data_IF_282256751473
#
_entry.id   IF_282256751473
#
_cell.length_a   1.000
_cell.length_b   1.000
_cell.length_c   1.000
_cell.angle_alpha   90.00
_cell.angle_beta   90.00
_cell.angle_gamma   90.00
#
_symmetry.space_group_name_H-M   'P 1'
#
loop_
_entity.id
_entity.type
_entity.pdbx_description
1 polymer ?
#
# COMPACT_ATOMS: atom_id res chain seq x y z
N UNK A 1 32.98 -14.72 -27.84
CA UNK A 1 32.76 -14.70 -26.82
C UNK A 1 31.62 -13.03 -26.80
N UNK A 2 30.30 -13.42 -26.82
CA UNK A 2 29.23 -12.51 -26.72
C UNK A 2 29.44 -11.61 -25.75
N UNK A 3 29.44 -10.17 -26.37
CA UNK A 3 29.58 -9.02 -25.39
C UNK A 3 28.36 -9.07 -24.59
N UNK A 4 28.72 -8.75 -23.23
CA UNK A 4 27.87 -8.66 -22.15
C UNK A 4 26.70 -7.53 -22.18
N UNK A 5 25.54 -7.55 -22.43
CA UNK A 5 24.44 -6.67 -22.89
C UNK A 5 24.31 -5.33 -21.95
N UNK A 6 25.67 -4.67 -22.00
CA UNK A 6 25.39 -3.43 -21.56
C UNK A 6 23.98 -2.59 -21.08
N UNK A 7 23.11 -2.49 -22.34
CA UNK A 7 22.38 -1.78 -22.33
C UNK A 7 20.59 -2.56 -21.24
N UNK A 8 20.87 -4.08 -21.17
CA UNK A 8 20.13 -4.88 -20.62
C UNK A 8 20.64 -4.33 -19.05
N UNK A 9 21.67 -4.61 -18.66
CA UNK A 9 22.08 -4.35 -17.11
C UNK A 9 22.44 -2.67 -17.03
N UNK A 10 21.82 -1.91 -17.68
CA UNK A 10 21.79 -0.33 -17.76
C UNK A 10 20.35 -0.49 -17.01
N UNK A 11 19.34 -0.75 -18.06
CA UNK A 11 18.25 -1.01 -17.80
C UNK A 11 17.40 -1.66 -16.60
N UNK A 12 18.30 -2.79 -16.15
CA UNK A 12 17.73 -3.41 -14.71
C UNK A 12 18.43 -2.78 -13.96
N UNK A 13 19.90 -1.86 -13.87
CA UNK A 13 19.76 -1.11 -12.68
C UNK A 13 18.79 -0.18 -12.55
N UNK A 14 18.53 0.68 -13.45
CA UNK A 14 17.61 1.90 -13.12
C UNK A 14 16.18 1.66 -12.91
N UNK A 15 15.67 0.12 -13.33
CA UNK A 15 14.71 -0.63 -12.40
C UNK A 15 14.66 -0.47 -10.80
N UNK A 16 15.86 -0.95 -10.71
CA UNK A 16 16.29 -1.26 -9.71
C UNK A 16 15.95 0.07 -8.64
N UNK A 17 16.50 0.56 -9.31
CA UNK A 17 16.85 2.13 -8.24
C UNK A 17 15.37 2.90 -8.41
N UNK A 18 14.38 2.22 -9.29
CA UNK A 18 12.78 2.88 -8.42
C UNK A 18 12.12 2.04 -7.71
N UNK A 19 12.42 0.52 -7.51
CA UNK A 19 11.50 -0.59 -6.70
C UNK A 19 12.42 -0.64 -5.33
N UNK A 20 11.94 0.21 -4.78
CA UNK A 20 12.87 0.39 -2.90
C UNK A 20 11.82 -0.71 -2.28
N UNK A 21 10.47 -0.76 -2.70
CA UNK A 21 9.59 -2.00 -1.75
C UNK A 21 8.74 -2.77 -2.75
N UNK A 22 8.37 -3.60 -2.53
CA UNK A 22 7.27 -4.47 -3.57
C UNK A 22 6.31 -3.80 -3.90
N UNK A 23 5.55 -2.52 -3.81
CA UNK A 23 4.40 -1.66 -3.90
C UNK A 23 5.21 -0.87 -5.47
N UNK A 24 6.70 -0.38 -5.11
CA UNK A 24 7.06 0.46 -5.98
C UNK A 24 7.40 -0.55 -7.25
N UNK A 25 7.77 -1.65 -6.70
CA UNK A 25 8.19 -2.81 -8.01
C UNK A 25 7.01 -2.96 -9.03
N UNK A 26 5.44 -3.21 -8.58
CA UNK A 26 4.52 -3.56 -9.68
C UNK A 26 4.39 -1.98 -10.19
N UNK A 27 4.61 -0.98 -9.47
CA UNK A 27 4.39 0.15 -9.98
C UNK A 27 4.85 0.59 -11.42
N UNK A 28 6.75 -0.01 -11.15
CA UNK A 28 7.18 0.22 -12.16
C UNK A 28 6.63 -0.68 -13.14
N UNK A 29 6.56 -2.34 -13.50
CA UNK A 29 5.92 -3.28 -13.60
C UNK A 29 4.86 -2.95 -14.63
N UNK A 30 3.59 -1.95 -14.09
CA UNK A 30 2.57 -1.27 -14.50
C UNK A 30 2.80 -0.21 -15.53
N UNK A 31 3.47 0.53 -15.38
CA UNK A 31 4.28 1.72 -16.95
C UNK A 31 4.50 0.92 -17.43
N UNK A 32 5.68 -0.25 -17.32
CA UNK A 32 6.34 -0.84 -18.29
C UNK A 32 5.35 -1.80 -19.44
N UNK A 33 4.29 -2.06 -18.42
CA UNK A 33 3.22 -3.09 -19.05
C UNK A 33 2.24 -2.00 -19.96
N UNK A 34 1.95 -0.87 -19.32
CA UNK A 34 1.05 -0.20 -19.91
C UNK A 34 1.85 0.62 -21.38
N UNK A 35 3.00 1.02 -21.72
CA UNK A 35 4.15 1.27 -22.56
C UNK A 35 3.87 0.52 -23.56
N UNK A 36 4.02 -0.70 -23.15
CA UNK A 36 3.74 -2.06 -23.90
C UNK A 36 2.40 -2.67 -24.87
N UNK A 37 1.46 -1.66 -24.30
CA UNK A 37 -0.20 -1.77 -24.97
C UNK A 37 -0.79 -2.77 -24.22
N UNK A 38 -0.16 -3.59 -22.81
CA UNK A 38 -1.56 -4.08 -22.01
C UNK A 38 -2.55 -3.24 -21.19
N UNK A 39 -4.14 -3.92 -21.47
CA UNK A 39 -5.22 -3.06 -20.69
C UNK A 39 -4.72 -3.66 -19.21
N UNK A 40 -5.04 -2.61 -18.21
CA UNK A 40 -5.66 -2.68 -16.75
C UNK A 40 -6.78 -3.88 -17.00
N UNK A 41 -6.93 -5.12 -15.97
CA UNK A 41 -8.20 -5.58 -15.48
C UNK A 41 -8.38 -4.98 -14.24
N UNK A 42 -9.80 -4.81 -13.60
CA UNK A 42 -10.01 -4.87 -12.56
C UNK A 42 -10.70 -5.82 -11.91
N UNK A 43 -10.11 -6.68 -11.03
CA UNK A 43 -10.49 -8.15 -10.25
C UNK A 43 -12.12 -8.00 -9.91
N UNK A 44 -12.58 -6.82 -9.86
CA UNK A 44 -14.13 -6.93 -8.96
C UNK A 44 -14.93 -6.63 -10.41
N UNK A 45 -14.73 -7.07 -11.57
CA UNK A 45 -15.45 -6.91 -12.81
C UNK A 45 -15.47 -7.88 -13.85
N UNK A 46 -16.38 -8.59 -14.54
CA UNK A 46 -16.28 -9.43 -15.36
C UNK A 46 -15.50 -9.01 -16.39
N UNK A 47 -14.41 -10.04 -16.94
CA UNK A 47 -13.57 -9.87 -17.97
C UNK A 47 -14.04 -10.05 -19.17
N UNK A 48 -13.86 -9.16 -20.64
CA UNK A 48 -14.26 -9.43 -21.30
C UNK A 48 -12.64 -9.68 -22.17
N UNK A 49 -12.35 -10.41 -22.99
CA UNK A 49 -10.41 -11.10 -23.00
C UNK A 49 -11.43 -11.15 -24.59
N UNK A 50 -9.90 -10.72 -25.64
CA UNK A 50 -10.37 -10.73 -26.92
C UNK A 50 -8.78 -11.67 -26.66
N UNK A 51 -9.43 -12.62 -28.46
CA UNK A 51 -7.79 -13.32 -28.75
C UNK A 51 -6.61 -12.51 -29.03
N UNK A 52 -5.51 -12.01 -29.01
CA UNK A 52 -4.61 -10.95 -29.32
C UNK A 52 -4.43 -9.99 -28.22
N UNK A 53 -5.34 -9.80 -27.07
CA UNK A 53 -4.90 -9.49 -27.01
C UNK A 53 -4.11 -9.37 -25.33
N UNK A 54 -3.79 -8.33 -24.78
CA UNK A 54 -2.58 -8.35 -23.49
C UNK A 54 -3.29 -7.53 -22.63
N UNK A 55 -3.27 -8.04 -21.46
CA UNK A 55 -3.90 -7.90 -20.08
C UNK A 55 -3.27 -7.80 -18.97
N UNK A 56 -2.98 -7.01 -17.66
CA UNK A 56 -2.70 -7.15 -16.34
C UNK A 56 -3.64 -6.61 -15.33
N UNK A 57 -3.47 -7.15 -14.04
CA UNK A 57 -4.38 -7.02 -13.28
C UNK A 57 -3.28 -7.03 -11.99
N UNK A 58 -3.55 -6.25 -10.94
CA UNK A 58 -2.73 -5.79 -9.71
C UNK A 58 -3.75 -6.16 -8.51
N UNK A 59 -2.32 -6.89 -7.67
CA UNK A 59 -3.90 -7.27 -6.45
C UNK A 59 -2.83 -6.74 -5.20
N UNK A 60 -3.91 -6.32 -4.13
CA UNK A 60 -3.15 -5.31 -2.87
C UNK A 60 -2.08 -4.47 -3.29
N UNK A 61 -1.37 -3.94 -4.66
CA UNK A 61 -0.91 -3.21 -5.14
C UNK A 61 0.80 -3.95 -4.66
N UNK A 62 1.52 -4.92 -4.50
CA UNK A 62 2.46 -5.93 -4.77
C UNK A 62 2.26 -6.96 -4.94
N UNK A 63 1.09 -7.40 -6.13
CA UNK A 63 1.38 -8.67 -6.83
C UNK A 63 0.77 -8.16 -8.33
N UNK A 64 1.71 -8.01 -9.21
CA UNK A 64 1.36 -8.10 -10.53
C UNK A 64 0.94 -9.61 -11.24
N UNK A 65 -0.44 -9.79 -12.38
CA UNK A 65 -0.24 -10.54 -12.94
C UNK A 65 -0.46 -10.27 -14.37
N UNK A 66 0.21 -10.71 -15.67
CA UNK A 66 0.59 -10.16 -16.87
C UNK A 66 0.36 -11.37 -18.05
N UNK A 67 -0.74 -11.72 -18.51
CA UNK A 67 -0.75 -12.25 -19.66
C UNK A 67 -1.38 -12.10 -20.67
N UNK A 68 -0.78 -12.62 -22.28
CA UNK A 68 -1.35 -12.63 -23.68
C UNK A 68 -1.94 -13.17 -23.87
N UNK A 69 -3.03 -13.56 -24.51
CA UNK A 69 -3.83 -14.14 -24.63
C UNK A 69 -3.67 -14.57 -26.50
N UNK A 70 -3.03 -15.85 -26.93
CA UNK A 70 -2.77 -16.26 -27.91
C UNK A 70 -3.70 -15.90 -29.13
N UNK A 71 -3.45 -15.43 -30.12
CA UNK A 71 -4.38 -15.59 -31.64
C UNK A 71 -5.37 -16.65 -31.90
N UNK A 72 -4.74 -17.87 -32.14
CA UNK A 72 -4.70 -19.03 -31.90
C UNK A 72 -5.77 -19.53 -30.51
N UNK A 73 -5.72 -19.07 -29.83
CA UNK A 73 -5.89 -19.52 -28.10
C UNK A 73 -7.07 -19.83 -28.55
N UNK A 74 -7.66 -21.27 -27.91
CA UNK A 74 -8.60 -22.19 -27.65
C UNK A 74 -8.65 -22.76 -25.94
N UNK A 75 -9.78 -22.32 -25.36
CA UNK A 75 -9.85 -23.04 -24.00
C UNK A 75 -9.98 -24.47 -23.75
N UNK A 76 -10.53 -25.18 -24.43
CA UNK A 76 -10.23 -26.69 -24.50
C UNK A 76 -9.34 -27.49 -24.91
N UNK A 77 -7.93 -26.89 -25.81
CA UNK A 77 -6.72 -27.42 -26.35
C UNK A 77 -6.05 -26.37 -25.87
N UNK A 78 -5.83 -24.84 -25.99
CA UNK A 78 -4.34 -24.37 -25.94
C UNK A 78 -4.09 -24.70 -24.11
N UNK A 79 -2.67 -24.40 -24.32
CA UNK A 79 -1.84 -24.26 -23.04
C UNK A 79 -1.18 -23.56 -22.15
N UNK A 80 -0.78 -23.13 -21.62
CA UNK A 80 -0.36 -21.82 -20.77
C UNK A 80 0.87 -21.74 -20.42
N UNK A 81 1.90 -21.02 -21.26
CA UNK A 81 3.29 -20.65 -20.53
C UNK A 81 3.31 -19.88 -19.56
N UNK A 82 3.72 -20.35 -18.09
CA UNK A 82 3.75 -19.34 -17.27
C UNK A 82 5.19 -19.44 -16.54
N UNK A 83 5.45 -18.05 -16.33
CA UNK A 83 6.67 -17.52 -15.78
C UNK A 83 6.21 -17.11 -14.16
N UNK A 84 6.85 -17.51 -13.17
CA UNK A 84 6.70 -17.13 -11.91
C UNK A 84 7.74 -16.20 -10.53
N UNK A 85 7.53 -15.14 -10.67
CA UNK A 85 8.65 -14.58 -9.99
C UNK A 85 8.14 -14.06 -8.57
N UNK A 86 8.76 -13.62 -7.63
CA UNK A 86 8.25 -12.75 -6.46
C UNK A 86 9.18 -11.48 -6.40
N UNK A 87 8.05 -10.36 -5.81
CA UNK A 87 8.33 -9.04 -5.68
C UNK A 87 8.97 -8.17 -4.46
N UNK A 88 9.07 -9.47 -3.43
CA UNK A 88 9.78 -9.43 -2.50
C UNK A 88 11.47 -9.43 -2.04
N UNK A 89 11.86 -8.81 -1.28
CA UNK A 89 13.26 -8.88 -0.74
C UNK A 89 13.70 -8.95 0.68
N UNK A 90 14.53 -9.61 1.51
CA UNK A 90 14.40 -9.57 2.71
C UNK A 90 14.94 -7.93 3.47
N UNK A 91 14.06 -7.64 4.26
CA UNK A 91 14.39 -6.13 4.61
C UNK A 91 13.84 -5.67 6.43
N UNK A 92 14.57 -4.71 6.58
CA UNK A 92 13.15 -4.07 7.95
C UNK A 92 12.18 -3.33 7.37
N UNK A 93 11.02 -3.77 8.45
CA UNK A 93 9.82 -2.70 8.10
C UNK A 93 9.38 -2.35 9.22
N UNK A 94 9.30 -1.44 9.30
CA UNK A 94 8.80 -0.75 10.61
C UNK A 94 7.58 -1.14 11.06
N UNK A 95 7.49 -0.95 12.64
CA UNK A 95 6.40 -1.84 13.74
C UNK A 95 5.48 -0.81 13.52
N UNK A 96 4.28 -1.39 13.71
CA UNK A 96 2.91 -0.40 13.83
C UNK A 96 3.01 0.41 14.84
N UNK A 97 3.87 0.16 15.91
CA UNK A 97 4.22 1.73 17.12
C UNK A 97 5.38 0.95 16.75
N UNK A 98 6.28 2.26 16.00
CA UNK A 98 7.28 2.57 15.90
C UNK A 98 8.26 3.47 16.65
N UNK A 99 7.59 3.98 17.45
CA UNK A 99 8.46 5.52 18.49
C UNK A 99 9.29 4.73 19.51
N UNK A 100 10.32 4.90 19.26
CA UNK A 100 11.40 4.55 20.30
C UNK A 100 12.50 5.60 20.84
N UNK A 101 12.93 5.70 21.79
CA UNK A 101 13.62 6.75 22.32
C UNK A 101 14.68 6.29 23.33
N UNK A 102 15.97 6.50 23.18
CA UNK A 102 17.05 6.07 24.09
C UNK A 102 18.25 7.22 24.21
N UNK A 103 18.76 7.41 25.12
CA UNK A 103 19.88 8.56 25.15
C UNK A 103 19.52 9.68 24.66
N UNK A 104 17.99 10.26 24.38
CA UNK A 104 18.01 11.92 23.98
C UNK A 104 17.78 11.39 22.25
N UNK A 105 17.79 10.13 21.20
CA UNK A 105 18.01 10.10 20.64
C UNK A 105 16.69 9.39 19.94
N UNK A 106 15.78 10.20 18.75
CA UNK A 106 14.40 9.49 18.46
C UNK A 106 15.01 7.96 17.29
N UNK A 107 14.23 6.79 17.59
CA UNK A 107 14.47 5.64 17.51
C UNK A 107 13.63 5.48 16.24
N UNK A 108 13.55 4.55 15.31
CA UNK A 108 12.43 3.34 15.06
C UNK A 108 12.42 2.14 15.00
N UNK A 109 11.58 2.08 15.42
CA UNK A 109 11.11 0.36 15.93
C UNK A 109 11.27 -0.32 14.54
N UNK A 110 12.01 -1.54 14.14
CA UNK A 110 12.06 -2.44 13.20
C UNK A 110 12.19 -3.59 13.15
N UNK A 111 11.31 -4.50 12.64
CA UNK A 111 11.43 -5.87 12.08
C UNK A 111 11.70 -6.85 11.21
N UNK A 112 12.67 -7.56 10.86
CA UNK A 112 12.87 -8.12 9.99
C UNK A 112 12.18 -8.61 8.99
N UNK A 113 11.95 -8.78 7.60
CA UNK A 113 11.11 -9.73 7.08
C UNK A 113 12.43 -10.68 6.07
N UNK A 114 11.99 -11.87 6.04
CA UNK A 114 12.51 -12.02 5.44
C UNK A 114 13.98 -13.08 6.01
N UNK A 115 14.90 -13.90 5.27
CA UNK A 115 16.47 -13.72 5.81
C UNK A 115 17.71 -13.28 5.48
N UNK A 116 17.35 -11.89 5.51
CA UNK A 116 18.16 -11.42 5.28
C UNK A 116 19.70 -11.23 5.84
N UNK A 117 20.79 -10.95 5.75
CA UNK A 117 22.23 -10.81 5.97
C UNK A 117 22.26 -9.56 6.94
N UNK A 118 21.45 -9.42 8.02
CA UNK A 118 21.58 -8.14 8.96
C UNK A 118 22.50 -7.13 9.12
N UNK A 119 23.79 -7.98 9.16
CA UNK A 119 25.13 -7.28 9.48
C UNK A 119 25.13 -6.76 8.25
N UNK A 120 24.29 -6.73 7.37
CA UNK A 120 25.16 -5.79 5.97
C UNK A 120 24.14 -4.37 6.10
N UNK A 121 23.06 -4.45 6.74
CA UNK A 121 22.78 -3.07 7.21
C UNK A 121 22.78 -1.90 7.96
N UNK A 122 24.06 -2.52 8.73
CA UNK A 122 24.69 -1.51 9.78
C UNK A 122 25.33 -0.29 8.54
N UNK A 123 25.49 0.69 9.15
CA UNK A 123 26.39 1.94 8.70
C UNK A 123 26.32 2.31 7.24
N UNK A 124 24.87 2.15 6.72
CA UNK A 124 23.73 2.07 5.63
C UNK A 124 23.48 3.93 5.88
N UNK A 125 23.26 4.51 4.85
CA UNK A 125 22.09 5.32 4.49
C UNK A 125 20.95 4.70 4.24
N UNK A 126 19.92 4.44 5.37
CA UNK A 126 18.85 3.96 5.09
C UNK A 126 18.00 5.09 4.41
N UNK A 127 16.93 4.44 3.71
CA UNK A 127 15.53 5.27 3.25
C UNK A 127 14.58 4.63 3.86
N UNK A 128 13.35 4.75 3.70
CA UNK A 128 11.65 4.58 3.50
C UNK A 128 11.14 4.41 2.61
N UNK A 129 10.48 3.21 2.31
CA UNK A 129 9.62 3.09 0.64
C UNK A 129 8.59 2.02 1.48
N UNK A 130 7.17 2.42 0.51
CA UNK A 130 6.46 1.69 1.35
C UNK A 130 4.82 2.23 0.58
N UNK A 131 3.46 1.60 0.93
CA UNK A 131 2.40 2.03 0.89
C UNK A 131 1.72 2.66 2.02
N UNK A 132 1.15 4.07 2.15
CA UNK A 132 0.70 4.66 3.49
C UNK A 132 -0.99 4.90 3.04
N UNK A 133 -1.62 4.11 3.91
CA UNK A 133 -3.20 4.41 4.06
C UNK A 133 -3.91 5.92 4.69
N UNK A 134 -4.70 6.54 3.92
CA UNK A 134 -5.45 7.62 4.37
C UNK A 134 -6.91 7.38 4.97
N UNK A 135 -7.16 7.55 6.10
CA UNK A 135 -8.43 7.43 6.28
C UNK A 135 -8.81 8.92 6.25
N UNK A 136 -9.76 8.69 5.04
CA UNK A 136 -10.55 10.24 4.86
C UNK A 136 -11.54 10.65 5.84
N UNK A 137 -12.14 9.72 6.70
CA UNK A 137 -13.04 10.19 7.54
C UNK A 137 -12.52 9.92 8.88
N UNK A 138 -12.22 11.21 9.40
CA UNK A 138 -11.29 11.65 10.36
C UNK A 138 -12.75 11.51 11.77
N UNK A 139 -13.96 11.77 11.66
CA UNK A 139 -14.91 11.78 12.80
C UNK A 139 -16.22 11.76 12.06
N UNK A 140 -17.03 10.77 13.08
CA UNK A 140 -18.49 10.23 12.73
C UNK A 140 -19.25 10.97 13.46
N UNK A 141 -20.73 11.42 12.85
CA UNK A 141 -21.80 11.90 13.81
C UNK A 141 -22.59 10.59 14.22
N UNK A 142 -22.47 10.04 15.42
CA UNK A 142 -23.24 9.34 15.56
C UNK A 142 -24.86 9.71 15.78
N UNK A 143 -25.88 8.85 15.06
CA UNK A 143 -27.39 9.06 15.83
C UNK A 143 -27.53 7.97 16.98
N UNK A 144 -28.47 8.41 17.74
CA UNK A 144 -29.13 7.74 18.90
C UNK A 144 -29.63 6.28 18.15
N UNK A 145 -29.36 5.20 18.81
CA UNK A 145 -30.18 4.34 18.27
C UNK A 145 -31.60 4.46 18.61
N UNK A 146 -32.76 4.27 17.68
CA UNK A 146 -33.90 4.10 17.21
C UNK A 146 -35.17 3.65 18.81
N UNK A 147 -34.44 2.37 18.83
CA UNK A 147 -34.97 1.66 20.32
C UNK A 147 -34.61 2.33 21.56
N UNK A 148 -33.47 3.23 21.42
CA UNK A 148 -33.66 4.28 22.60
C UNK A 148 -34.08 5.48 22.62
N UNK A 149 -35.29 5.92 21.33
CA UNK A 149 -35.88 7.30 21.44
C UNK A 149 -37.50 6.52 21.60
N UNK A 150 -38.17 7.44 21.85
CA UNK A 150 -39.64 7.55 22.25
C UNK A 150 -40.07 7.51 20.74
N UNK A 151 -41.43 7.59 20.53
CA UNK A 151 -42.31 7.88 19.59
C UNK A 151 -42.46 9.30 19.08
N UNK A 152 -42.56 10.09 19.86
CA UNK A 152 -42.19 11.51 19.47
C UNK A 152 -41.30 12.24 19.39
N UNK A 153 -39.96 11.37 19.74
CA UNK A 153 -38.84 11.68 19.09
C UNK A 153 -38.31 11.54 17.98
N UNK A 154 -39.22 10.49 17.07
CA UNK A 154 -38.83 10.06 16.11
C UNK A 154 -39.71 10.31 15.02
N UNK A 155 -40.78 11.29 15.68
CA UNK A 155 -41.66 11.60 15.01
C UNK A 155 -41.45 13.09 13.99
N UNK A 156 -40.76 14.07 14.57
CA UNK A 156 -39.88 15.23 14.85
C UNK A 156 -38.46 14.57 15.05
N UNK A 157 -37.57 14.47 14.25
CA UNK A 157 -36.08 14.72 14.79
C UNK A 157 -35.45 16.22 15.15
N UNK A 158 -35.96 16.78 16.25
CA UNK A 158 -35.82 17.66 17.16
C UNK A 158 -34.53 16.96 18.17
N UNK A 159 -33.00 18.20 18.04
CA UNK A 159 -31.82 17.77 18.41
C UNK A 159 -31.24 18.90 19.07
N UNK A 160 -30.60 18.97 20.18
CA UNK A 160 -29.83 20.38 20.51
C UNK A 160 -28.48 20.39 19.93
N UNK A 161 -28.53 21.45 18.78
CA UNK A 161 -27.12 21.74 18.32
C UNK A 161 -26.21 21.67 19.06
N UNK A 162 -25.88 22.25 20.40
CA UNK A 162 -24.83 22.04 21.14
C UNK A 162 -24.45 20.73 21.92
N UNK A 163 -25.65 20.07 21.71
CA UNK A 163 -25.06 18.70 22.59
C UNK A 163 -25.21 17.58 22.20
N UNK A 164 -25.61 17.67 20.76
CA UNK A 164 -25.75 16.68 19.92
C UNK A 164 -25.13 16.54 18.34
N UNK A 165 -24.79 18.14 18.14
CA UNK A 165 -23.93 17.71 16.83
C UNK A 165 -22.22 17.76 17.10
N UNK A 166 -21.85 16.86 17.89
CA UNK A 166 -20.67 17.00 18.53
C UNK A 166 -19.95 15.79 18.12
N UNK A 167 -18.82 15.66 16.55
CA UNK A 167 -18.59 14.28 16.27
C UNK A 167 -17.38 13.86 16.89
N UNK A 168 -17.41 12.39 17.03
CA UNK A 168 -16.53 11.98 17.88
C UNK A 168 -15.65 11.01 16.90
N UNK A 169 -14.39 11.64 16.89
CA UNK A 169 -13.28 11.44 16.16
C UNK A 169 -11.82 10.30 16.47
N UNK A 170 -12.18 9.81 17.95
CA UNK A 170 -11.29 8.97 18.92
C UNK A 170 -11.93 8.67 20.69
N UNK A 171 -11.35 7.76 20.93
CA UNK A 171 -11.74 7.06 22.53
C UNK A 171 -10.39 8.02 22.97
N UNK A 172 -10.56 8.06 24.27
CA UNK A 172 -9.24 8.51 25.25
C UNK A 172 -8.41 7.18 25.77
N UNK A 173 -8.95 6.13 25.12
CA UNK A 173 -8.10 4.72 25.25
C UNK A 173 -6.85 5.15 24.05
N UNK A 174 -7.28 5.71 22.87
CA UNK A 174 -6.42 6.15 21.55
C UNK A 174 -6.01 7.24 21.26
N UNK A 175 -6.09 8.01 22.13
CA UNK A 175 -5.67 9.34 22.56
C UNK A 175 -4.29 9.60 23.38
N UNK A 176 -3.10 9.81 22.57
CA UNK A 176 -2.34 9.91 23.47
C UNK A 176 -1.45 11.26 23.00
N UNK A 177 -0.83 11.99 24.76
CA UNK A 177 -0.64 13.22 24.63
C UNK A 177 0.44 13.28 24.00
N UNK A 178 0.43 14.59 23.38
CA UNK A 178 1.11 15.25 22.58
C UNK A 178 2.29 15.30 21.79
N UNK A 179 2.94 13.92 22.05
CA UNK A 179 4.68 13.79 21.64
C UNK A 179 4.36 12.67 20.63
N UNK A 180 3.70 11.95 20.93
CA UNK A 180 3.41 10.65 20.05
C UNK A 180 2.11 10.37 19.63
N UNK A 181 1.57 10.32 18.18
CA UNK A 181 0.39 9.79 18.39
C UNK A 181 -0.01 8.72 17.48
N UNK A 182 -0.85 7.65 18.25
CA UNK A 182 -0.78 6.56 18.32
C UNK A 182 0.49 5.46 18.25
N UNK A 183 1.39 5.44 19.12
CA UNK A 183 2.52 5.04 19.18
C UNK A 183 3.78 5.46 18.24
N UNK A 184 3.47 6.41 17.49
CA UNK A 184 4.45 7.09 16.37
C UNK A 184 4.96 8.34 16.75
N UNK A 185 6.21 8.64 16.27
CA UNK A 185 6.72 10.01 16.33
C UNK A 185 6.36 10.94 15.79
N UNK A 186 5.93 11.79 16.63
CA UNK A 186 4.66 13.00 15.59
C UNK A 186 5.72 14.03 14.12
N UNK A 187 7.30 13.60 14.51
CA UNK A 187 7.86 14.14 12.80
C UNK A 187 7.71 13.36 11.63
N UNK A 188 8.05 11.99 12.55
CA UNK A 188 7.69 10.72 11.50
C UNK A 188 6.25 11.00 10.75
N UNK A 189 5.92 11.39 11.34
CA UNK A 189 4.48 11.27 10.78
C UNK A 189 4.03 12.65 10.33
N UNK A 190 4.39 13.83 10.44
CA UNK A 190 4.84 14.71 9.32
C UNK A 190 5.08 14.45 8.19
N UNK A 191 6.80 14.07 7.93
CA UNK A 191 7.77 14.02 7.37
C UNK A 191 7.03 12.80 6.24
N UNK A 192 6.05 11.53 6.87
CA UNK A 192 4.99 10.88 5.71
C UNK A 192 4.00 11.60 5.28
N UNK A 193 3.46 12.85 5.75
CA UNK A 193 2.25 13.45 4.91
C UNK A 193 2.79 14.42 3.94
N UNK A 194 3.48 15.22 4.42
CA UNK A 194 4.68 16.14 3.59
C UNK A 194 4.96 15.08 2.29
N UNK A 195 5.72 13.93 2.17
CA UNK A 195 5.82 13.49 0.99
C UNK A 195 5.07 12.77 0.10
N UNK A 196 3.43 12.73 1.22
CA UNK A 196 2.80 11.79 0.49
C UNK A 196 1.19 12.85 -0.08
N UNK A 197 1.47 13.91 0.51
CA UNK A 197 0.37 15.31 -0.11
C UNK A 197 -0.97 14.78 0.69
#
# INVERSE_FOLDING_TARGET
MSAFPTAAASAFKDFVDKTGSPYHSVLECEKLLKQAGFERLSERQTWHLRKGGKYFTIRDGSEIFSFIVGENFDPNTSSMVIIGTHTDSPCLRLRPNSAKESEGMLELGVTPYGGGLWHTWFDRGLGMAGKVVFASEVAIMPNLCRHLQSNEERAAFKFNPEQHLIPVFCSKKYATSEERVRGNHRVFLQLLADEAG
#
